data_IF_911817607064
#
_entry.id   IF_911817607064
#
_cell.length_a   1.000
_cell.length_b   1.000
_cell.length_c   1.000
_cell.angle_alpha   90.00
_cell.angle_beta   90.00
_cell.angle_gamma   90.00
#
_symmetry.space_group_name_H-M   'P 1'
#
loop_
_entity.id
_entity.type
_entity.pdbx_description
1 polymer ?
#
# COMPACT_ATOMS: atom_id res chain seq x y z
N UNK A 1 -26.62 -63.67 -2.87
CA UNK A 1 -26.62 -63.60 -1.48
C UNK A 1 -26.97 -62.09 -1.70
N UNK A 2 -27.52 -61.11 -0.67
CA UNK A 2 -28.08 -59.97 -0.51
C UNK A 2 -26.91 -58.55 -0.63
N UNK A 3 -26.67 -57.90 -1.61
CA UNK A 3 -26.15 -56.59 -1.18
C UNK A 3 -26.80 -55.32 -0.90
N UNK A 4 -26.50 -55.22 0.56
CA UNK A 4 -26.60 -54.51 1.63
C UNK A 4 -25.47 -52.75 1.54
N UNK A 5 -26.23 -51.93 0.89
CA UNK A 5 -25.48 -50.87 0.38
C UNK A 5 -26.21 -49.80 1.99
N UNK A 6 -24.95 -49.49 2.37
CA UNK A 6 -25.28 -48.58 3.52
C UNK A 6 -25.07 -47.02 3.25
N UNK A 7 -26.27 -46.19 3.58
CA UNK A 7 -25.65 -44.39 2.86
C UNK A 7 -25.02 -43.70 4.27
N UNK A 8 -23.92 -43.37 3.80
CA UNK A 8 -23.22 -42.83 4.38
C UNK A 8 -23.77 -40.98 4.52
N UNK A 9 -23.97 -40.59 5.55
CA UNK A 9 -24.45 -39.36 5.84
C UNK A 9 -23.66 -38.39 5.72
N UNK A 10 -23.29 -37.20 4.77
CA UNK A 10 -22.21 -36.16 4.70
C UNK A 10 -23.18 -35.00 5.77
N UNK A 11 -22.35 -35.12 6.51
CA UNK A 11 -23.21 -33.70 8.09
C UNK A 11 -22.63 -32.67 7.05
N UNK A 12 -23.66 -31.56 6.41
CA UNK A 12 -23.07 -30.95 5.85
C UNK A 12 -22.44 -29.80 7.34
N UNK A 13 -21.52 -28.95 7.59
CA UNK A 13 -20.94 -28.47 8.05
C UNK A 13 -21.32 -26.73 7.77
N UNK A 14 -22.29 -26.58 8.09
CA UNK A 14 -22.95 -24.99 8.34
C UNK A 14 -21.59 -24.21 8.84
N UNK A 15 -20.82 -23.54 7.79
CA UNK A 15 -20.14 -22.42 8.40
C UNK A 15 -20.66 -21.08 8.54
N UNK A 16 -21.60 -20.71 9.74
CA UNK A 16 -21.78 -19.58 10.51
C UNK A 16 -20.57 -18.50 10.01
N UNK A 17 -21.06 -17.87 9.07
CA UNK A 17 -20.17 -16.47 8.83
C UNK A 17 -20.70 -15.59 10.12
N UNK A 18 -19.30 -15.89 11.02
CA UNK A 18 -19.25 -14.72 11.98
C UNK A 18 -19.21 -13.15 11.01
N UNK A 19 -20.58 -12.28 11.25
CA UNK A 19 -20.97 -11.11 10.64
C UNK A 19 -19.88 -10.55 11.37
N UNK A 20 -18.75 -9.54 10.52
CA UNK A 20 -17.60 -8.79 11.34
C UNK A 20 -18.28 -7.30 11.37
N UNK A 21 -17.99 -6.67 12.27
CA UNK A 21 -18.56 -5.47 12.06
C UNK A 21 -17.69 -4.63 11.52
N UNK A 22 -18.33 -3.72 10.24
CA UNK A 22 -17.25 -2.74 9.60
C UNK A 22 -16.72 -1.70 10.32
N UNK A 23 -15.60 -0.77 9.94
CA UNK A 23 -15.06 -0.32 10.45
C UNK A 23 -15.70 1.01 10.76
N UNK A 24 -15.54 1.74 12.17
CA UNK A 24 -16.40 2.69 12.82
C UNK A 24 -18.23 1.91 12.82
N UNK A 25 -18.29 0.39 13.18
CA UNK A 25 -19.15 0.08 13.67
C UNK A 25 -19.17 0.20 15.13
N UNK A 26 -20.46 -0.23 15.82
CA UNK A 26 -20.20 -0.38 17.16
C UNK A 26 -20.26 -1.72 17.35
N UNK A 27 -19.51 -2.08 18.15
CA UNK A 27 -19.26 -3.33 18.68
C UNK A 27 -18.92 -3.81 19.82
N UNK A 28 -19.23 -3.18 21.22
CA UNK A 28 -19.61 -3.30 22.24
C UNK A 28 -20.38 -1.95 23.31
N UNK A 29 -20.60 -2.30 24.42
CA UNK A 29 -21.19 -1.70 25.13
C UNK A 29 -22.03 -2.42 25.88
N UNK A 30 -22.46 -1.61 27.28
CA UNK A 30 -23.85 -2.42 27.36
C UNK A 30 -24.86 -2.41 27.54
N UNK A 31 -25.67 -3.78 27.03
CA UNK A 31 -26.19 -4.14 26.41
C UNK A 31 -26.71 -3.85 24.59
N UNK A 32 -25.27 -3.90 24.26
CA UNK A 32 -25.08 -4.59 22.86
C UNK A 32 -25.12 -5.51 22.51
N UNK A 33 -26.21 -6.33 22.15
CA UNK A 33 -26.08 -7.63 21.74
C UNK A 33 -25.92 -8.10 20.02
N UNK A 34 -25.25 -6.79 19.00
CA UNK A 34 -24.49 -7.29 17.94
C UNK A 34 -23.42 -8.03 18.11
N UNK A 35 -22.71 -8.22 16.45
CA UNK A 35 -21.48 -8.44 16.57
C UNK A 35 -20.27 -7.73 16.79
N UNK A 36 -19.41 -8.74 17.83
CA UNK A 36 -18.30 -7.81 18.97
C UNK A 36 -16.82 -7.75 17.86
N UNK A 37 -16.35 -8.95 16.75
CA UNK A 37 -15.37 -8.75 16.00
C UNK A 37 -15.62 -7.60 14.64
N UNK A 38 -14.82 -7.45 14.66
CA UNK A 38 -14.24 -6.08 13.29
C UNK A 38 -13.85 -6.57 12.50
N UNK A 39 -14.19 -6.35 11.16
CA UNK A 39 -13.39 -6.63 10.28
C UNK A 39 -11.81 -6.52 9.95
N UNK A 40 -10.96 -7.70 9.55
CA UNK A 40 -9.85 -7.93 9.50
C UNK A 40 -9.05 -6.32 9.18
N UNK A 41 -8.52 -5.97 10.07
CA UNK A 41 -7.20 -4.70 9.89
C UNK A 41 -8.20 -3.75 11.12
N UNK A 42 -9.31 -4.06 11.91
CA UNK A 42 -9.59 -3.35 13.20
C UNK A 42 -9.80 -3.82 14.09
N UNK A 43 -9.84 -3.19 15.19
CA UNK A 43 -10.22 -3.49 16.74
C UNK A 43 -10.97 -3.01 17.45
N UNK A 44 -11.94 -3.72 18.12
CA UNK A 44 -13.02 -2.94 19.32
C UNK A 44 -12.44 -2.11 20.39
N UNK A 45 -12.67 -1.05 19.72
CA UNK A 45 -12.25 -0.21 20.95
C UNK A 45 -12.86 0.30 22.06
N UNK A 46 -12.98 -0.09 22.98
CA UNK A 46 -13.46 0.43 24.24
C UNK A 46 -13.83 2.05 24.12
N UNK A 47 -14.64 2.68 24.02
CA UNK A 47 -14.58 3.85 24.48
C UNK A 47 -15.52 4.71 25.78
N UNK A 48 -16.61 3.93 25.78
CA UNK A 48 -17.29 4.11 27.46
C UNK A 48 -17.96 2.65 27.42
N UNK A 49 -18.97 2.62 28.79
CA UNK A 49 -19.88 1.43 29.39
C UNK A 49 -20.83 1.52 28.33
N UNK A 50 -21.30 2.43 27.78
CA UNK A 50 -21.85 1.94 26.57
C UNK A 50 -21.86 2.09 25.23
N UNK A 51 -20.54 2.10 25.22
CA UNK A 51 -20.14 2.27 23.57
C UNK A 51 -18.73 1.97 23.28
N UNK A 52 -19.02 0.81 22.36
CA UNK A 52 -17.25 0.35 21.75
C UNK A 52 -17.46 0.18 20.65
N UNK A 53 -16.27 1.03 19.66
CA UNK A 53 -16.49 0.98 18.09
C UNK A 53 -15.38 0.43 17.59
N UNK A 54 -15.03 -0.21 16.44
CA UNK A 54 -14.44 -0.88 15.88
C UNK A 54 -13.52 0.24 15.03
N UNK A 55 -12.52 0.26 15.05
CA UNK A 55 -11.31 1.13 15.11
C UNK A 55 -10.39 0.52 14.11
N UNK A 56 -9.97 1.74 12.84
CA UNK A 56 -8.45 1.28 12.27
C UNK A 56 -7.02 0.74 13.10
N UNK A 57 -6.85 -0.37 12.57
CA UNK A 57 -5.90 -0.69 13.63
C UNK A 57 -5.70 -2.10 14.78
N UNK A 58 -4.61 -2.00 15.93
CA UNK A 58 -4.76 -3.06 16.72
C UNK A 58 -4.77 -2.45 18.17
N UNK A 59 -4.93 -2.93 19.56
CA UNK A 59 -5.30 -2.68 20.51
C UNK A 59 -4.26 -1.26 20.97
N UNK A 60 -3.16 -1.34 20.72
CA UNK A 60 -2.14 -0.43 21.02
C UNK A 60 -1.96 0.93 20.41
N UNK A 61 -2.37 1.07 19.03
CA UNK A 61 -2.49 1.57 18.25
C UNK A 61 -3.45 2.75 17.98
N UNK A 62 -3.28 3.90 17.39
CA UNK A 62 -4.20 4.77 17.35
C UNK A 62 -4.88 4.90 16.07
N UNK A 63 -5.90 5.06 15.88
CA UNK A 63 -6.86 5.59 14.86
C UNK A 63 -6.96 6.97 14.25
N UNK A 64 -6.83 6.70 12.59
CA UNK A 64 -6.91 8.08 12.07
C UNK A 64 -7.46 9.42 12.55
N UNK A 65 -6.66 10.40 12.81
CA UNK A 65 -7.17 11.29 13.91
C UNK A 65 -7.13 11.65 15.25
N UNK A 66 -6.28 10.60 15.58
CA UNK A 66 -6.12 10.50 16.97
C UNK A 66 -4.84 11.05 17.32
N UNK A 67 -4.90 11.78 18.81
CA UNK A 67 -3.12 12.20 19.09
C UNK A 67 -2.61 10.83 19.52
N UNK A 68 -1.54 11.47 18.97
CA UNK A 68 -0.52 10.04 18.63
C UNK A 68 1.18 10.52 20.21
N UNK A 69 0.63 11.40 20.45
CA UNK A 69 2.63 12.34 20.86
C UNK A 69 1.88 13.51 21.60
N UNK A 70 3.13 13.90 21.79
CA UNK A 70 2.67 15.35 22.56
C UNK A 70 3.44 15.04 24.02
N UNK A 71 3.93 16.36 24.29
CA UNK A 71 4.40 16.84 25.89
C UNK A 71 3.07 16.48 26.75
N UNK A 72 3.45 15.67 27.51
CA UNK A 72 2.17 15.05 28.37
C UNK A 72 1.47 14.34 28.12
N UNK A 73 1.26 13.70 26.96
CA UNK A 73 0.43 12.37 26.58
C UNK A 73 0.92 11.10 27.13
N UNK A 74 0.15 10.23 27.84
CA UNK A 74 0.50 9.22 28.28
C UNK A 74 0.44 7.98 27.24
N UNK A 75 -0.76 8.27 26.32
CA UNK A 75 -1.53 7.16 25.63
C UNK A 75 -0.61 6.03 24.31
N UNK A 76 -1.11 5.47 23.88
CA UNK A 76 -0.39 4.95 22.81
C UNK A 76 -0.18 5.74 21.37
N UNK A 77 1.17 5.74 20.87
CA UNK A 77 2.07 7.06 20.10
C UNK A 77 2.29 6.06 18.46
N UNK A 78 1.78 4.95 18.60
CA UNK A 78 1.73 3.45 17.25
C UNK A 78 0.75 4.27 16.33
N UNK A 79 0.39 4.88 15.77
CA UNK A 79 -0.62 4.66 14.90
C UNK A 79 -1.33 3.75 14.06
N UNK A 80 -2.27 3.34 13.22
CA UNK A 80 -2.37 2.08 13.06
C UNK A 80 -2.22 2.19 11.29
N UNK A 81 -2.05 1.14 10.82
CA UNK A 81 -1.60 0.97 9.41
C UNK A 81 -2.35 1.99 8.17
N UNK A 82 -1.72 2.08 7.77
CA UNK A 82 -1.81 3.32 6.61
C UNK A 82 -2.19 4.59 7.13
N UNK A 83 -1.55 4.97 8.20
CA UNK A 83 -1.36 6.52 8.93
C UNK A 83 0.06 6.66 9.81
N UNK A 84 0.13 7.95 10.10
CA UNK A 84 1.34 8.39 10.82
C UNK A 84 1.66 9.32 11.17
N UNK A 85 2.27 9.45 12.73
CA UNK A 85 1.84 10.58 13.64
C UNK A 85 2.45 11.55 13.73
N UNK A 86 2.11 12.77 13.00
CA UNK A 86 2.17 13.89 12.27
C UNK A 86 2.37 14.99 13.98
N UNK A 87 3.70 15.24 14.30
CA UNK A 87 3.55 16.64 15.38
C UNK A 87 3.16 18.15 14.40
N UNK A 88 2.03 18.54 14.94
CA UNK A 88 1.59 20.12 15.20
C UNK A 88 2.30 20.68 15.86
N UNK A 89 2.71 20.24 17.18
CA UNK A 89 3.17 21.30 18.07
C UNK A 89 3.58 20.36 19.21
N UNK A 90 4.61 21.21 19.99
CA UNK A 90 5.29 20.26 20.71
C UNK A 90 4.28 19.64 22.00
N UNK A 91 3.02 20.13 22.02
CA UNK A 91 1.69 19.48 23.05
C UNK A 91 0.85 18.06 22.33
N UNK A 92 1.24 18.31 21.25
CA UNK A 92 -0.03 17.53 19.99
C UNK A 92 0.51 16.91 19.24
N UNK A 93 0.82 15.70 18.76
CA UNK A 93 0.89 14.97 17.15
C UNK A 93 -0.17 14.00 17.38
N UNK A 94 -1.07 14.35 16.33
CA UNK A 94 -2.32 13.11 15.87
C UNK A 94 -1.65 12.18 14.82
N UNK A 95 -2.51 10.92 14.61
CA UNK A 95 -2.45 10.16 13.35
C UNK A 95 -3.21 11.23 12.44
N UNK A 96 -2.56 10.77 10.88
CA UNK A 96 -2.76 11.81 9.62
C UNK A 96 -2.85 10.06 8.86
N UNK A 97 -3.71 10.59 7.75
CA UNK A 97 -3.29 9.75 6.48
C UNK A 97 -1.83 10.19 6.28
N UNK A 98 -1.40 8.33 6.47
CA UNK A 98 -0.44 8.72 5.45
C UNK A 98 -0.20 8.82 4.18
N UNK A 99 -0.03 10.07 3.79
CA UNK A 99 0.30 10.78 2.48
C UNK A 99 1.27 9.42 2.57
N UNK A 100 1.21 8.96 1.12
CA UNK A 100 1.48 7.87 0.58
C UNK A 100 3.58 7.54 0.32
N UNK A 101 4.02 8.60 1.16
CA UNK A 101 5.74 8.36 1.02
C UNK A 101 6.29 7.96 2.08
N UNK A 102 5.93 7.52 3.63
CA UNK A 102 7.09 7.35 4.51
C UNK A 102 5.96 6.44 5.54
N UNK A 103 5.79 5.25 5.59
CA UNK A 103 5.18 4.54 6.08
C UNK A 103 6.48 3.55 7.25
N UNK A 104 7.52 4.38 7.43
CA UNK A 104 8.83 3.28 7.91
C UNK A 104 9.73 3.20 7.02
N UNK A 105 9.47 3.29 5.70
CA UNK A 105 10.37 3.22 4.07
C UNK A 105 11.51 3.92 4.06
N UNK A 106 12.63 3.51 3.86
CA UNK A 106 13.58 4.27 3.53
C UNK A 106 13.64 4.92 2.13
N UNK A 107 14.03 6.74 2.22
CA UNK A 107 13.50 7.58 1.49
C UNK A 107 13.99 6.87 -0.07
N UNK A 108 13.05 7.65 -0.97
CA UNK A 108 13.09 7.18 -2.06
C UNK A 108 12.45 5.86 -2.42
N UNK A 109 11.77 5.40 -1.78
CA UNK A 109 10.61 4.37 -2.03
C UNK A 109 9.09 4.26 -1.59
N UNK A 110 8.37 4.12 -2.66
CA UNK A 110 7.13 4.16 -2.62
C UNK A 110 6.08 3.06 -2.33
N UNK A 111 5.56 2.86 -1.19
CA UNK A 111 4.48 1.80 -0.94
C UNK A 111 3.67 1.94 -2.30
N UNK A 112 2.75 0.68 -2.37
CA UNK A 112 2.15 0.46 -3.78
C UNK A 112 1.12 -0.20 -2.87
N UNK A 113 0.32 0.02 -2.52
CA UNK A 113 -1.09 -1.23 -1.59
C UNK A 113 -1.89 -1.98 -3.11
N UNK A 114 -2.04 -3.05 -3.10
CA UNK A 114 -3.13 -3.95 -3.94
C UNK A 114 -2.15 -4.32 -4.94
N UNK A 115 -0.70 -3.71 -5.19
CA UNK A 115 0.24 -4.00 -6.33
C UNK A 115 1.00 -5.57 -6.08
N UNK A 116 1.19 -6.49 -7.15
CA UNK A 116 1.46 -7.43 -7.06
C UNK A 116 3.03 -7.25 -8.32
N UNK A 117 3.89 -6.41 -8.39
CA UNK A 117 4.77 -7.22 -9.21
C UNK A 117 5.01 -8.30 -9.82
N UNK A 118 5.18 -8.29 -10.83
CA UNK A 118 5.44 -9.80 -11.84
C UNK A 118 6.94 -9.74 -11.69
N UNK A 119 7.73 -10.24 -10.59
CA UNK A 119 9.11 -10.68 -10.52
C UNK A 119 9.56 -11.32 -11.59
N UNK A 120 10.68 -11.74 -12.62
CA UNK A 120 11.08 -12.59 -13.15
C UNK A 120 11.88 -13.39 -12.33
N UNK A 121 11.62 -14.80 -12.49
CA UNK A 121 12.24 -15.92 -11.81
C UNK A 121 14.15 -15.58 -11.66
N UNK A 122 14.69 -15.13 -12.54
CA UNK A 122 15.93 -14.90 -13.23
C UNK A 122 16.73 -13.48 -12.13
N UNK A 123 15.51 -12.94 -12.02
CA UNK A 123 15.81 -11.57 -11.59
C UNK A 123 15.53 -10.88 -9.79
N UNK A 124 14.80 -12.45 -9.86
CA UNK A 124 14.04 -12.17 -8.20
C UNK A 124 14.84 -12.86 -6.81
N UNK A 125 14.68 -12.40 -5.99
CA UNK A 125 15.82 -13.07 -4.75
C UNK A 125 14.66 -12.85 -3.90
N UNK A 126 14.33 -13.94 -3.18
CA UNK A 126 13.99 -13.93 -1.24
C UNK A 126 14.91 -12.93 -0.18
N UNK A 127 14.38 -12.55 0.75
CA UNK A 127 14.72 -12.35 2.04
C UNK A 127 14.06 -12.75 3.57
N UNK A 128 14.87 -12.74 4.14
CA UNK A 128 13.96 -13.12 5.82
C UNK A 128 13.61 -11.98 6.06
N UNK A 129 13.15 -11.34 5.31
CA UNK A 129 11.85 -10.33 6.22
C UNK A 129 11.03 -10.81 6.58
N UNK A 130 10.62 -9.89 7.83
CA UNK A 130 9.75 -10.35 8.66
C UNK A 130 8.52 -9.43 8.90
N UNK A 131 8.66 -8.24 7.93
CA UNK A 131 7.61 -7.07 7.34
C UNK A 131 7.71 -6.48 6.51
N UNK A 132 6.95 -6.02 5.70
CA UNK A 132 6.40 -5.12 4.47
C UNK A 132 8.15 -3.93 4.93
N UNK A 133 8.06 -3.20 5.92
CA UNK A 133 9.25 -2.16 5.76
C UNK A 133 10.37 -3.02 5.87
N UNK A 134 10.73 -3.93 6.50
CA UNK A 134 11.84 -4.79 6.73
C UNK A 134 12.04 -5.65 5.23
N UNK A 135 11.41 -5.62 4.28
CA UNK A 135 11.64 -6.48 2.75
C UNK A 135 11.98 -5.05 1.73
N UNK A 136 11.48 -4.00 2.09
CA UNK A 136 11.84 -2.87 1.49
C UNK A 136 13.30 -2.25 1.89
N UNK A 137 13.64 -2.59 3.10
CA UNK A 137 14.87 -1.68 3.68
C UNK A 137 15.75 -3.32 2.58
N UNK A 138 15.80 -4.54 3.43
CA UNK A 138 16.62 -5.30 2.37
C UNK A 138 16.55 -5.14 1.00
N UNK A 139 15.67 -4.69 0.12
CA UNK A 139 15.77 -4.12 -1.02
C UNK A 139 16.82 -3.08 -1.63
N UNK A 140 16.49 -2.25 -0.21
CA UNK A 140 17.27 -1.09 -0.64
C UNK A 140 18.85 -1.21 -0.39
N UNK A 141 19.34 -2.26 0.56
CA UNK A 141 20.55 -2.50 0.74
C UNK A 141 21.42 -3.09 -0.68
N UNK A 142 22.43 -3.40 -0.89
CA UNK A 142 23.18 -4.36 -2.33
C UNK A 142 22.68 -5.31 -2.26
N UNK A 143 22.12 -5.86 -3.21
CA UNK A 143 22.36 -7.94 -3.25
C UNK A 143 23.72 -8.29 -3.04
N UNK A 144 23.74 -9.39 -2.76
CA UNK A 144 24.83 -9.84 -2.56
C UNK A 144 25.43 -10.86 -3.78
N UNK A 145 24.62 -10.70 -4.94
CA UNK A 145 25.18 -10.80 -6.16
C UNK A 145 25.63 -9.19 -6.94
N UNK A 146 25.62 -8.08 -5.53
CA UNK A 146 26.03 -6.69 -6.05
C UNK A 146 25.24 -5.80 -7.06
N UNK A 147 23.96 -6.29 -7.19
CA UNK A 147 22.74 -5.82 -7.96
C UNK A 147 22.06 -4.78 -7.05
N UNK A 148 20.87 -3.53 -7.73
CA UNK A 148 20.40 -2.67 -6.99
C UNK A 148 19.17 -3.35 -6.92
N UNK A 149 18.33 -3.63 -6.27
CA UNK A 149 16.96 -3.87 -5.87
C UNK A 149 16.18 -2.65 -5.58
N UNK A 150 14.62 -2.62 -6.82
CA UNK A 150 14.55 -1.53 -7.24
C UNK A 150 12.80 -1.73 -7.07
N UNK A 151 12.33 -3.25 -6.63
CA UNK A 151 11.43 -3.17 -6.50
C UNK A 151 11.32 -4.34 -5.34
N UNK A 152 10.31 -4.48 -4.13
CA UNK A 152 10.14 -5.29 -3.12
C UNK A 152 8.49 -5.59 -3.07
N UNK A 153 8.03 -6.79 -3.17
CA UNK A 153 6.91 -7.40 -3.44
C UNK A 153 6.66 -8.15 -1.61
N UNK A 154 5.66 -7.59 -0.75
CA UNK A 154 5.13 -8.71 0.26
C UNK A 154 4.21 -9.05 -0.10
N UNK A 155 4.03 -10.51 0.39
CA UNK A 155 2.78 -11.68 -0.18
C UNK A 155 3.22 -12.15 1.06
N UNK A 156 2.03 -12.97 1.80
CA UNK A 156 1.38 -13.94 2.57
C UNK A 156 3.01 -14.44 3.89
N UNK A 157 3.15 -13.33 3.88
CA UNK A 157 4.48 -13.23 4.88
C UNK A 157 5.62 -13.42 4.48
N UNK A 158 5.78 -12.81 3.36
CA UNK A 158 7.24 -13.67 2.37
C UNK A 158 7.27 -12.34 1.71
N UNK A 159 8.97 -11.96 1.80
CA UNK A 159 9.48 -10.91 0.74
C UNK A 159 10.35 -11.53 -0.62
N UNK A 160 9.87 -11.00 -1.75
CA UNK A 160 10.74 -11.03 -2.85
C UNK A 160 11.12 -9.51 -3.05
N UNK A 161 12.47 -9.32 -3.90
CA UNK A 161 12.71 -8.24 -4.27
C UNK A 161 13.34 -8.71 -5.54
N UNK A 162 13.74 -7.16 -6.13
CA UNK A 162 13.84 -7.85 -7.76
C UNK A 162 14.52 -6.43 -8.41
N UNK A 163 15.07 -6.07 -9.40
CA UNK A 163 15.60 -5.64 -10.13
C UNK A 163 14.81 -4.91 -11.11
N UNK A 164 14.33 -5.65 -12.01
CA UNK A 164 13.62 -5.30 -13.21
C UNK A 164 12.17 -5.73 -13.08
N UNK A 165 11.13 -5.13 -13.53
CA UNK A 165 10.04 -5.59 -13.70
C UNK A 165 8.89 -4.71 -14.95
N UNK A 166 8.32 -5.28 -15.48
CA UNK A 166 7.34 -4.97 -16.79
C UNK A 166 5.97 -4.55 -16.44
N UNK A 167 5.44 -5.47 -15.05
CA UNK A 167 4.22 -5.38 -15.27
C UNK A 167 3.71 -5.86 -13.78
N UNK A 168 2.51 -5.76 -13.16
CA UNK A 168 1.85 -5.84 -11.89
C UNK A 168 0.58 -6.57 -12.02
N UNK A 169 0.01 -6.92 -11.16
CA UNK A 169 -1.12 -6.98 -10.99
C UNK A 169 -2.07 -6.86 -10.01
N UNK A 170 -2.72 -6.29 -10.04
CA UNK A 170 -4.12 -6.20 -9.04
C UNK A 170 -4.77 -7.15 -7.63
N UNK A 171 -3.90 -7.41 -6.77
CA UNK A 171 -4.39 -8.20 -5.60
C UNK A 171 -4.60 -7.56 -4.40
N UNK A 172 -5.79 -7.97 -3.94
CA UNK A 172 -6.15 -7.67 -2.95
C UNK A 172 -5.03 -8.25 -1.70
N UNK A 173 -4.72 -7.79 -0.59
CA UNK A 173 -4.09 -7.74 0.41
C UNK A 173 -2.24 -8.20 0.43
N UNK A 174 -2.07 -7.98 -1.33
CA UNK A 174 -0.56 -7.75 -1.32
C UNK A 174 -0.27 -6.32 -1.23
N UNK A 175 1.03 -6.14 -0.92
CA UNK A 175 1.52 -4.52 -0.83
C UNK A 175 3.17 -4.89 -1.42
N UNK A 176 3.66 -3.98 -2.32
CA UNK A 176 4.74 -3.71 -2.96
C UNK A 176 5.27 -2.66 -2.70
N UNK A 177 6.13 -2.27 -2.95
CA UNK A 177 7.16 -1.22 -3.19
C UNK A 177 7.86 -0.69 -4.67
N UNK A 178 8.49 0.58 -4.77
CA UNK A 178 9.27 0.41 -5.67
C UNK A 178 10.24 2.24 -5.78
N UNK A 179 11.00 1.54 -5.66
CA UNK A 179 12.41 2.97 -5.58
C UNK A 179 12.47 4.03 -6.78
N UNK A 180 12.51 5.12 -6.53
CA UNK A 180 12.28 6.18 -7.37
C UNK A 180 13.56 7.45 -6.33
N UNK A 181 13.73 8.18 -7.53
CA UNK A 181 14.58 9.24 -7.15
C UNK A 181 14.24 10.37 -6.39
N UNK A 182 13.70 10.39 -5.16
CA UNK A 182 13.28 11.30 -4.27
C UNK A 182 13.76 12.38 -3.89
N UNK A 183 15.17 13.10 -4.28
CA UNK A 183 15.11 14.29 -4.72
C UNK A 183 14.49 15.22 -5.79
N UNK A 184 14.57 14.57 -7.32
CA UNK A 184 14.23 14.32 -8.55
C UNK A 184 12.29 14.31 -8.52
N UNK A 185 12.05 14.06 -8.02
CA UNK A 185 10.38 13.29 -7.94
C UNK A 185 9.11 13.10 -6.70
N UNK A 186 8.26 13.52 -6.63
CA UNK A 186 7.07 13.24 -5.62
C UNK A 186 6.08 12.21 -6.16
N UNK A 187 5.73 11.17 -5.59
CA UNK A 187 5.09 9.79 -6.38
C UNK A 187 3.60 9.75 -5.50
N UNK A 188 2.98 9.47 -6.29
CA UNK A 188 1.88 8.78 -5.93
C UNK A 188 1.35 7.39 -6.02
N UNK A 189 0.86 6.69 -5.13
CA UNK A 189 0.48 5.31 -5.72
C UNK A 189 -1.02 5.32 -6.21
N UNK A 190 -1.37 4.37 -6.84
CA UNK A 190 -2.90 3.97 -7.25
C UNK A 190 -3.32 5.42 -7.72
N UNK A 191 -2.88 6.35 -8.68
CA UNK A 191 -2.41 7.71 -8.85
C UNK A 191 -2.62 8.05 -10.16
N UNK A 192 -3.46 9.17 -11.29
CA UNK A 192 -2.62 9.10 -12.57
C UNK A 192 -3.04 10.89 -12.26
N UNK A 193 -1.94 11.22 -13.13
CA UNK A 193 -2.45 12.72 -13.36
C UNK A 193 -2.55 13.05 -14.72
N UNK A 194 -4.21 13.02 -14.96
CA UNK A 194 -4.75 12.68 -15.92
C UNK A 194 -5.15 14.18 -16.74
N UNK A 195 -4.67 13.48 -18.36
CA UNK A 195 -4.57 14.61 -19.27
C UNK A 195 -3.02 15.41 -19.15
N UNK A 196 -2.60 15.95 -20.10
CA UNK A 196 -1.24 16.55 -20.60
C UNK A 196 -0.07 15.48 -21.01
N UNK A 197 -0.64 14.83 -21.59
CA UNK A 197 0.19 13.56 -22.35
C UNK A 197 1.01 14.64 -23.36
N UNK A 198 1.74 14.20 -23.45
CA UNK A 198 3.28 14.52 -25.03
C UNK A 198 3.09 13.13 -25.41
N UNK A 199 3.88 12.17 -24.72
CA UNK A 199 4.18 11.23 -25.66
C UNK A 199 3.14 9.88 -24.38
N UNK A 200 3.22 8.65 -25.04
CA UNK A 200 2.93 7.28 -24.42
C UNK A 200 3.87 6.31 -24.87
N UNK A 201 4.28 4.77 -24.60
CA UNK A 201 4.87 4.03 -24.49
C UNK A 201 5.04 2.58 -23.87
N UNK A 202 4.66 1.63 -24.20
CA UNK A 202 5.12 0.46 -23.37
C UNK A 202 6.38 0.02 -22.97
N UNK A 203 6.77 0.18 -21.37
CA UNK A 203 7.88 0.41 -20.97
C UNK A 203 7.63 0.12 -19.45
N UNK A 204 9.06 -0.28 -18.85
CA UNK A 204 9.08 -0.38 -17.46
C UNK A 204 8.91 0.55 -16.94
N UNK A 205 8.73 0.77 -15.19
CA UNK A 205 8.19 2.11 -14.37
C UNK A 205 9.69 2.82 -14.47
N UNK A 206 11.22 2.58 -14.04
CA UNK A 206 11.92 3.15 -13.86
C UNK A 206 12.73 3.99 -15.44
N UNK A 207 12.59 2.91 -16.59
CA UNK A 207 12.76 3.89 -17.57
C UNK A 207 11.99 4.64 -18.03
N UNK A 208 10.69 4.65 -17.78
CA UNK A 208 9.32 6.09 -17.40
C UNK A 208 10.03 7.25 -17.19
N UNK A 209 10.28 7.06 -16.05
CA UNK A 209 11.35 7.94 -15.00
C UNK A 209 12.92 8.31 -15.55
N UNK A 210 13.47 7.74 -16.44
CA UNK A 210 14.48 7.81 -16.82
C UNK A 210 14.04 8.55 -18.22
N UNK A 211 13.29 8.37 -18.77
CA UNK A 211 12.48 9.12 -19.96
C UNK A 211 12.43 10.51 -19.74
N UNK A 212 11.32 10.69 -18.79
CA UNK A 212 11.14 11.71 -18.20
C UNK A 212 12.34 12.81 -18.12
N UNK A 213 13.59 12.20 -17.40
CA UNK A 213 14.76 13.38 -16.71
C UNK A 213 15.04 13.93 -17.96
N UNK A 214 15.59 12.64 -19.03
CA UNK A 214 16.25 13.28 -20.46
C UNK A 214 15.38 14.14 -21.18
N UNK A 215 13.83 14.05 -20.96
CA UNK A 215 13.53 15.30 -21.43
C UNK A 215 13.10 16.45 -21.09
N UNK A 216 13.10 16.31 -19.71
CA UNK A 216 13.45 17.82 -18.72
C UNK A 216 14.06 18.64 -18.91
N UNK A 217 15.33 18.08 -19.48
CA UNK A 217 16.72 18.79 -19.62
C UNK A 217 15.81 19.55 -21.42
N UNK A 218 15.25 19.17 -22.26
CA UNK A 218 14.49 19.71 -22.87
C UNK A 218 12.97 20.44 -22.66
N UNK A 219 12.75 20.96 -21.14
CA UNK A 219 11.41 21.54 -21.05
C UNK A 219 10.33 20.75 -21.21
N UNK A 220 10.35 19.60 -21.78
CA UNK A 220 9.35 18.22 -22.43
C UNK A 220 8.99 17.39 -21.75
N UNK A 221 8.99 17.26 -20.49
CA UNK A 221 8.44 16.36 -19.54
C UNK A 221 9.21 17.05 -17.99
N UNK A 222 7.24 17.28 -16.94
CA UNK A 222 7.64 17.56 -15.59
C UNK A 222 6.62 16.69 -14.61
N UNK A 223 5.98 15.81 -15.39
CA UNK A 223 5.59 14.50 -14.73
C UNK A 223 5.25 13.36 -15.51
N UNK A 224 5.15 12.00 -14.85
CA UNK A 224 4.79 10.96 -15.73
C UNK A 224 3.61 10.45 -14.99
N UNK A 225 2.38 9.41 -15.87
CA UNK A 225 1.88 8.53 -15.11
C UNK A 225 2.64 6.85 -15.98
N UNK A 226 2.84 6.26 -14.85
CA UNK A 226 2.63 4.46 -15.43
C UNK A 226 2.15 3.60 -14.86
N UNK A 227 1.21 3.09 -15.50
CA UNK A 227 0.22 2.07 -15.63
C UNK A 227 0.13 1.29 -16.34
N UNK A 228 -0.68 -0.10 -15.67
CA UNK A 228 -1.31 -1.30 -16.51
C UNK A 228 -2.43 -1.04 -16.84
N UNK A 229 -2.87 -0.83 -18.47
CA UNK A 229 -3.99 -0.55 -18.91
C UNK A 229 -5.07 -2.13 -19.05
N UNK A 230 -5.74 -1.99 -18.41
CA UNK A 230 -6.96 -3.87 -18.82
C UNK A 230 -6.64 -4.48 -20.11
N UNK A 231 -6.05 -5.69 -20.25
CA UNK A 231 -5.69 -6.27 -21.47
C UNK A 231 -4.30 -6.37 -21.86
N UNK A 232 -3.24 -4.92 -21.82
CA UNK A 232 -2.07 -4.90 -21.74
C UNK A 232 -1.16 -5.84 -21.25
N UNK A 233 -0.14 -5.98 -21.75
CA UNK A 233 0.61 -7.50 -21.17
C UNK A 233 1.86 -6.88 -20.25
N UNK A 234 1.99 -5.09 -20.76
CA UNK A 234 3.23 -4.15 -20.09
C UNK A 234 2.86 -3.11 -19.52
N UNK A 235 3.09 -2.47 -18.17
CA UNK A 235 2.77 -0.99 -17.95
C UNK A 235 2.95 0.08 -18.65
N UNK A 236 2.36 1.01 -19.66
CA UNK A 236 2.36 2.18 -20.34
C UNK A 236 2.63 2.98 -19.45
N UNK A 237 3.83 3.84 -20.16
CA UNK A 237 4.26 4.71 -19.41
C UNK A 237 3.56 6.23 -20.43
N UNK A 238 3.45 7.11 -19.74
CA UNK A 238 2.84 8.65 -20.21
C UNK A 238 3.64 9.83 -19.79
N UNK A 239 4.38 10.07 -20.34
CA UNK A 239 5.55 11.51 -20.41
C UNK A 239 4.21 12.25 -20.65
N UNK A 240 4.26 13.35 -19.08
CA UNK A 240 3.38 14.58 -18.91
C UNK A 240 4.40 16.00 -19.21
N UNK A 241 3.80 17.16 -19.63
CA UNK A 241 4.11 18.27 -19.48
C UNK A 241 2.83 18.89 -18.68
N UNK A 242 2.68 18.71 -17.56
CA UNK A 242 1.28 19.72 -17.10
C UNK A 242 1.77 21.02 -17.02
N UNK A 243 0.46 22.08 -17.54
CA UNK A 243 -0.09 23.01 -17.35
C UNK A 243 -0.10 23.69 -15.82
N UNK A 244 -0.73 23.26 -15.08
CA UNK A 244 -0.90 22.84 -13.87
C UNK A 244 0.19 21.71 -13.03
N UNK A 245 1.25 22.87 -12.41
CA UNK A 245 1.94 22.28 -11.60
C UNK A 245 1.74 21.81 -10.37
N UNK A 246 0.58 22.48 -9.46
CA UNK A 246 0.01 22.11 -8.66
C UNK A 246 -1.08 21.09 -7.77
N UNK A 247 -1.58 20.67 -9.58
CA UNK A 247 -2.44 19.76 -9.05
C UNK A 247 -2.03 18.46 -8.59
N UNK A 248 -2.90 17.95 -8.10
CA UNK A 248 -2.81 16.68 -7.47
C UNK A 248 -3.50 15.95 -7.88
N UNK A 249 -2.75 14.28 -8.04
CA UNK A 249 -2.99 13.48 -9.16
C UNK A 249 -4.54 12.85 -8.34
N UNK A 250 -5.43 12.28 -9.55
CA UNK A 250 -6.51 11.73 -9.31
C UNK A 250 -6.42 10.42 -8.68
N UNK A 251 -7.10 9.89 -8.24
CA UNK A 251 -6.99 7.78 -7.56
C UNK A 251 -7.59 7.85 -9.01
N UNK A 252 -6.57 6.57 -9.08
CA UNK A 252 -6.89 5.69 -10.50
C UNK A 252 -6.70 3.99 -9.93
N UNK A 253 -7.68 3.42 -9.69
CA UNK A 253 -8.51 1.60 -10.02
C UNK A 253 -7.39 1.00 -10.51
N UNK A 254 -6.29 1.01 -11.38
CA UNK A 254 -5.95 0.31 -12.45
C UNK A 254 -4.35 -0.04 -11.61
N UNK A 255 -4.32 1.09 -10.75
CA UNK A 255 -2.72 0.66 -9.79
C UNK A 255 -2.29 1.75 -10.98
N UNK A 256 -2.32 2.69 -11.44
CA UNK A 256 -1.48 3.91 -11.66
C UNK A 256 0.07 4.31 -10.65
N UNK A 257 1.01 5.02 -11.39
CA UNK A 257 1.55 4.98 -10.55
C UNK A 257 2.09 7.18 -10.97
N UNK A 258 1.74 8.04 -10.15
CA UNK A 258 1.91 9.30 -10.82
C UNK A 258 3.56 10.01 -9.85
N UNK A 259 4.28 10.10 -10.88
CA UNK A 259 5.41 11.39 -10.22
C UNK A 259 5.18 12.49 -10.88
N UNK A 260 5.31 13.50 -10.37
CA UNK A 260 5.47 14.91 -10.58
C UNK A 260 6.99 15.45 -10.33
N UNK A 261 8.04 16.01 -11.01
CA UNK A 261 9.31 16.57 -10.98
C UNK A 261 8.67 17.68 -9.92
N UNK A 262 10.02 17.88 -9.10
CA UNK A 262 9.61 18.99 -7.90
C UNK A 262 11.12 20.25 -8.44
#
# INVERSE_FOLDING_TARGET
MKLVIVPALLAAAHATHASEVSVWGQCGGKQYNGDKSCEAGSYCKFINEWYSQCQPGGPNEVGIWGQCGGNGYTGPTKCASGSTCKSWNSYYSQCVEAKNTDNGLPKGWLELPGFKWTLLDNDSGFTDAQSFVDCVKSADTKASDGSTRFFAVWENSRCRVASTVYKYDMVPGVTSAAKYNADTYECTANSDYYGDDVSSTNTRFNRCLDTCDNLAMQNKCNAVTWVRNPGEEYGACFIKLRKDTAAVPVANSHGGIACKRK
#
